data_IF_124602778312
#
_entry.id   IF_124602778312
#
_cell.length_a   1.000
_cell.length_b   1.000
_cell.length_c   1.000
_cell.angle_alpha   90.00
_cell.angle_beta   90.00
_cell.angle_gamma   90.00
#
_symmetry.space_group_name_H-M   'P 1'
#
loop_
_entity.id
_entity.type
_entity.pdbx_description
1 polymer ?
#
# COMPACT_ATOMS: atom_id res chain seq x y z
N UNK A 1 3.32 11.62 7.45
CA UNK A 1 2.41 10.66 6.14
C UNK A 1 2.76 8.87 5.80
N UNK A 2 1.86 8.23 6.22
CA UNK A 2 2.22 6.59 6.09
C UNK A 2 2.89 6.11 4.90
N UNK A 3 4.01 6.14 4.37
CA UNK A 3 4.72 5.83 3.29
C UNK A 3 4.82 4.58 2.76
N UNK A 4 4.33 3.48 4.01
CA UNK A 4 3.40 2.08 3.83
C UNK A 4 2.33 2.09 2.41
N UNK A 5 1.70 3.10 2.67
CA UNK A 5 0.75 3.27 2.02
C UNK A 5 0.50 4.06 0.23
N UNK A 6 1.83 4.40 0.43
CA UNK A 6 2.04 4.53 -0.95
C UNK A 6 2.91 3.70 -1.77
N UNK A 7 3.46 2.86 -1.02
CA UNK A 7 4.30 1.48 -1.79
C UNK A 7 3.01 0.43 -1.99
N UNK A 8 2.14 0.47 -0.70
CA UNK A 8 1.31 -0.81 -1.05
C UNK A 8 0.63 -1.09 -2.29
N UNK A 9 0.36 -1.79 -2.80
CA UNK A 9 -0.46 -2.47 -4.19
C UNK A 9 -1.83 -2.98 -3.38
N UNK A 10 -2.79 -2.86 -3.73
CA UNK A 10 -4.34 -3.23 -2.95
C UNK A 10 -4.93 -3.93 -4.68
N UNK A 11 -5.07 -5.49 -4.84
CA UNK A 11 -5.55 -6.26 -5.43
C UNK A 11 -7.09 -6.14 -5.90
N UNK A 12 -7.59 -5.95 -6.48
CA UNK A 12 -9.52 -6.38 -6.50
C UNK A 12 -9.68 -7.02 -8.04
N UNK A 13 -10.64 -7.83 -7.78
CA UNK A 13 -11.09 -8.03 -8.93
C UNK A 13 -12.69 -7.12 -9.50
N UNK A 14 -12.61 -6.83 -10.34
CA UNK A 14 -13.46 -5.80 -11.31
C UNK A 14 -14.73 -6.88 -11.15
N UNK A 15 -15.94 -6.61 -11.00
CA UNK A 15 -17.15 -7.70 -10.88
C UNK A 15 -17.88 -7.28 -12.46
N UNK A 16 -17.18 -6.72 -13.49
CA UNK A 16 -17.85 -5.89 -14.61
C UNK A 16 -17.13 -7.03 -15.53
N UNK A 17 -15.35 -6.71 -15.77
CA UNK A 17 -14.92 -7.83 -16.39
C UNK A 17 -13.91 -8.92 -16.27
N UNK A 18 -14.05 -8.98 -14.48
CA UNK A 18 -13.27 -10.59 -14.15
C UNK A 18 -11.82 -9.90 -13.96
N UNK A 19 -11.31 -9.20 -14.35
CA UNK A 19 -9.86 -9.00 -14.54
C UNK A 19 -9.61 -8.17 -13.18
N UNK A 20 -8.02 -8.78 -12.55
CA UNK A 20 -7.94 -8.66 -11.74
C UNK A 20 -6.72 -6.88 -11.71
N UNK A 21 -7.31 -5.88 -11.24
CA UNK A 21 -7.07 -4.39 -11.14
C UNK A 21 -6.21 -4.58 -9.84
N UNK A 22 -5.45 -3.09 -9.58
CA UNK A 22 -4.73 -2.54 -8.75
C UNK A 22 -4.72 -1.76 -8.35
N UNK A 23 -4.76 -0.84 -7.27
CA UNK A 23 -3.81 0.69 -7.15
C UNK A 23 -3.52 0.82 -5.75
N UNK A 24 -3.02 1.85 -5.53
CA UNK A 24 -2.21 2.39 -4.21
C UNK A 24 -2.72 2.40 -3.03
N UNK A 25 -2.11 1.73 -1.81
CA UNK A 25 -3.46 1.47 -1.05
C UNK A 25 -4.15 3.30 -0.46
N UNK A 26 -2.92 4.35 -0.74
CA UNK A 26 -3.36 5.43 -0.11
C UNK A 26 -3.80 6.02 -1.33
N UNK A 27 -4.10 5.83 -2.42
CA UNK A 27 -5.34 6.44 -3.40
C UNK A 27 -6.84 5.76 -3.05
N UNK A 28 -7.25 4.76 -2.72
CA UNK A 28 -8.15 3.95 -2.39
C UNK A 28 -8.16 4.11 -1.06
N UNK A 29 -7.52 4.43 0.26
CA UNK A 29 -7.59 5.02 1.49
C UNK A 29 -8.88 6.40 1.40
N UNK A 30 -8.02 7.29 -0.05
CA UNK A 30 -8.49 8.73 -0.10
C UNK A 30 -9.90 8.45 -1.05
N UNK A 31 -10.04 8.05 -1.71
CA UNK A 31 -11.20 7.76 -3.15
C UNK A 31 -11.85 7.07 -2.69
N UNK A 32 -11.92 6.20 -2.15
CA UNK A 32 -12.67 4.97 -1.42
C UNK A 32 -13.13 3.69 -2.12
N UNK A 33 -12.80 4.02 -3.60
CA UNK A 33 -12.67 3.88 -5.02
C UNK A 33 -11.53 3.42 -5.79
N UNK A 34 -11.60 2.50 -6.72
CA UNK A 34 -10.73 2.12 -7.72
C UNK A 34 -11.28 1.78 -9.11
N UNK A 35 -10.92 2.74 -10.20
CA UNK A 35 -11.10 2.38 -11.43
C UNK A 35 -10.36 1.17 -11.86
N UNK A 36 -11.48 0.03 -12.49
CA UNK A 36 -10.42 -1.03 -13.90
C UNK A 36 -9.69 -0.76 -15.01
N UNK A 37 -8.48 -1.02 -14.77
CA UNK A 37 -7.52 -0.58 -16.02
C UNK A 37 -8.11 -1.06 -17.12
N UNK A 38 -8.93 -2.09 -17.15
CA UNK A 38 -9.18 -3.16 -18.33
C UNK A 38 -10.70 -2.51 -18.93
N UNK A 39 -11.73 -2.00 -18.07
CA UNK A 39 -12.73 -1.88 -18.69
C UNK A 39 -13.62 -0.19 -17.81
N UNK A 40 -12.63 0.44 -17.41
CA UNK A 40 -12.89 1.71 -16.64
C UNK A 40 -14.11 1.84 -15.25
N UNK A 41 -14.34 0.65 -15.07
CA UNK A 41 -15.44 0.44 -14.52
C UNK A 41 -14.96 0.79 -12.95
N UNK A 42 -15.65 1.96 -12.10
CA UNK A 42 -15.19 2.10 -11.06
C UNK A 42 -15.86 1.18 -9.92
N UNK A 43 -15.13 0.43 -9.02
CA UNK A 43 -15.23 -0.51 -8.02
C UNK A 43 -15.34 0.33 -6.65
N UNK A 44 -16.20 0.64 -5.78
CA UNK A 44 -16.64 1.15 -4.76
C UNK A 44 -16.21 0.20 -3.46
N UNK A 45 -15.61 0.37 -2.98
CA UNK A 45 -15.21 -0.46 -1.60
C UNK A 45 -16.01 -0.10 -0.52
N UNK A 46 -16.19 -1.42 0.34
CA UNK A 46 -17.21 -1.22 1.41
C UNK A 46 -16.53 -0.97 2.42
N UNK A 47 -17.32 -0.81 3.69
CA UNK A 47 -16.44 -0.58 4.76
C UNK A 47 -15.25 -1.29 5.93
N UNK A 48 -15.76 -2.56 5.05
CA UNK A 48 -15.36 -3.86 5.69
C UNK A 48 -13.81 -4.29 4.66
N UNK A 49 -14.19 -3.76 3.51
CA UNK A 49 -12.70 -4.09 2.94
C UNK A 49 -12.00 -2.16 3.13
N UNK A 50 -12.35 -1.59 3.29
CA UNK A 50 -11.64 -0.53 4.18
C UNK A 50 -10.55 -0.82 4.71
N UNK A 51 -11.84 -1.05 6.07
CA UNK A 51 -10.84 -1.09 7.48
C UNK A 51 -10.01 -2.36 7.38
N UNK A 52 -10.25 -3.53 6.57
CA UNK A 52 -8.90 -4.21 5.92
C UNK A 52 -8.02 -3.90 5.42
N UNK A 53 -7.94 -2.84 4.50
CA UNK A 53 -6.98 -2.40 3.74
C UNK A 53 -6.34 -1.39 4.68
N UNK A 54 -6.60 -0.73 5.85
CA UNK A 54 -6.25 0.22 6.70
C UNK A 54 -5.25 -0.97 7.93
N UNK A 55 -6.02 -2.38 8.41
CA UNK A 55 -5.18 -3.16 8.86
C UNK A 55 -3.62 -3.66 8.08
N UNK A 56 -4.07 -3.82 7.43
CA UNK A 56 -3.07 -4.54 6.27
C UNK A 56 -1.80 -3.42 6.36
N UNK A 57 -2.08 -2.67 5.57
CA UNK A 57 -1.34 -0.91 6.19
C UNK A 57 -0.68 -0.91 7.23
N UNK A 58 -1.27 -0.99 8.65
CA UNK A 58 -0.78 -1.04 9.86
C UNK A 58 0.60 -2.50 10.20
N UNK A 59 -0.16 -3.30 9.83
CA UNK A 59 0.46 -4.39 10.27
C UNK A 59 2.15 -4.07 9.31
N UNK A 60 1.75 -4.25 7.67
CA UNK A 60 3.07 -3.71 7.07
C UNK A 60 3.97 -2.72 7.66
N UNK A 61 3.14 -1.37 7.86
CA UNK A 61 4.06 -0.49 8.60
C UNK A 61 5.07 -0.85 9.99
N UNK A 62 4.19 -1.77 11.27
CA UNK A 62 4.84 -2.10 12.19
C UNK A 62 6.09 -3.33 11.89
N UNK A 63 5.68 -4.22 10.52
CA UNK A 63 6.79 -5.43 9.99
C UNK A 63 8.12 -4.43 9.66
N UNK A 64 8.05 -3.20 8.88
CA UNK A 64 9.61 -2.54 8.79
C UNK A 64 9.97 -1.79 9.31
N UNK A 65 9.12 -1.16 10.22
CA UNK A 65 9.55 -1.03 11.47
C UNK A 65 10.47 -2.10 12.47
N UNK A 66 9.89 -2.66 13.06
CA UNK A 66 10.80 -4.19 13.32
C UNK A 66 12.02 -4.58 12.59
N UNK A 67 11.77 -4.72 11.39
CA UNK A 67 12.74 -5.43 10.51
C UNK A 67 14.29 -4.13 10.61
N UNK A 68 13.45 -3.00 10.50
CA UNK A 68 14.81 -1.75 10.69
C UNK A 68 15.92 -2.05 12.18
N UNK A 69 15.12 -2.66 13.09
CA UNK A 69 15.80 -2.94 14.16
C UNK A 69 16.92 -4.19 14.69
N UNK A 70 16.60 -5.02 13.03
CA UNK A 70 17.47 -6.22 12.72
C UNK A 70 18.91 -5.68 11.42
N UNK A 71 18.23 -4.69 11.16
CA UNK A 71 19.37 -4.91 9.79
C UNK A 71 20.60 -3.94 10.80
N UNK A 72 22.09 -4.82 10.10
CA UNK A 72 23.01 -4.20 10.85
C UNK A 72 23.34 -2.22 10.10
N UNK A 73 23.52 -1.15 11.35
CA UNK A 73 24.10 0.14 10.92
C UNK A 73 25.66 -0.18 10.29
N UNK A 74 25.84 -0.91 9.05
CA UNK A 74 26.96 -0.51 7.88
C UNK A 74 26.51 -0.15 6.40
N UNK A 75 26.36 1.23 6.89
CA UNK A 75 26.56 2.36 5.81
C UNK A 75 26.39 4.19 6.41
N UNK A 76 27.18 4.09 7.77
CA UNK A 76 26.89 5.30 8.17
C UNK A 76 28.41 6.03 8.54
N UNK A 77 29.76 5.96 7.68
CA UNK A 77 31.05 5.78 8.06
C UNK A 77 31.88 6.18 6.57
N UNK A 78 31.64 7.23 5.66
CA UNK A 78 32.05 7.75 4.71
C UNK A 78 31.98 9.04 4.13
N UNK A 79 31.50 9.95 4.78
CA UNK A 79 31.65 11.42 4.12
C UNK A 79 32.69 12.30 5.37
N UNK A 80 33.78 12.56 5.82
CA UNK A 80 34.12 13.28 6.50
C UNK A 80 35.95 13.33 6.34
N UNK A 81 36.35 13.87 5.57
CA UNK A 81 37.61 13.74 5.23
C UNK A 81 38.47 15.26 5.13
N UNK A 82 38.47 15.39 6.35
CA UNK A 82 38.91 16.91 6.44
C UNK A 82 40.78 16.78 6.82
#
# INVERSE_FOLDING_TARGET
MNTVAYATLYPVACPACRTITSSRASDILHSTSIECRQCAEVISLNESQLNKLRRTVADLSECIQRSAEYLPKSSQASAQAE
#
